data_IF_276421732449
#
_entry.id   IF_276421732449
#
_cell.length_a   1.000
_cell.length_b   1.000
_cell.length_c   1.000
_cell.angle_alpha   90.00
_cell.angle_beta   90.00
_cell.angle_gamma   90.00
#
_symmetry.space_group_name_H-M   'P 1'
#
loop_
_entity.id
_entity.type
_entity.pdbx_description
1 polymer ?
#
# COMPACT_ATOMS: atom_id res chain seq x y z
N UNK A 1 39.64 -13.27 11.98
CA UNK A 1 38.19 -13.62 12.15
C UNK A 1 37.68 -12.21 12.22
N UNK A 2 37.08 -11.69 11.27
CA UNK A 2 36.16 -9.81 11.12
C UNK A 2 34.86 -10.07 11.41
N UNK A 3 34.38 -10.31 12.60
CA UNK A 3 32.79 -9.90 12.59
C UNK A 3 32.11 -9.11 12.05
N UNK A 4 31.61 -8.40 11.36
CA UNK A 4 30.97 -7.64 10.93
C UNK A 4 29.27 -7.86 11.58
N UNK A 5 29.19 -7.18 12.57
CA UNK A 5 27.87 -6.59 12.87
C UNK A 5 27.06 -6.30 12.20
N UNK A 6 26.58 -6.68 11.37
CA UNK A 6 25.22 -6.38 10.58
C UNK A 6 23.80 -6.28 11.74
N UNK A 7 24.03 -4.58 12.33
CA UNK A 7 22.75 -4.12 12.62
C UNK A 7 21.57 -3.85 11.56
N UNK A 8 21.13 -5.10 11.40
CA UNK A 8 20.13 -4.95 10.78
C UNK A 8 18.93 -3.91 11.48
N UNK A 9 18.84 -2.81 10.49
CA UNK A 9 17.58 -1.85 10.72
C UNK A 9 16.29 -2.82 11.09
N UNK A 10 15.82 -2.33 12.16
CA UNK A 10 14.36 -3.02 12.74
C UNK A 10 14.30 -1.60 12.06
N UNK A 11 13.64 -1.76 11.23
CA UNK A 11 12.28 -0.63 10.43
C UNK A 11 10.96 -0.78 11.41
N UNK A 12 10.65 0.12 12.60
CA UNK A 12 10.06 0.42 13.38
C UNK A 12 8.35 0.51 12.53
N UNK A 13 7.67 -0.30 12.27
CA UNK A 13 6.38 -0.52 11.39
C UNK A 13 6.11 -0.05 12.87
N UNK A 14 5.13 1.16 12.77
CA UNK A 14 4.16 1.78 13.75
C UNK A 14 3.11 0.91 12.96
N UNK A 15 2.68 -0.44 13.88
CA UNK A 15 1.88 -1.37 14.22
C UNK A 15 0.46 -0.27 14.57
N UNK A 16 -0.22 0.37 13.70
CA UNK A 16 -1.04 1.84 13.77
C UNK A 16 -2.46 0.96 14.50
N UNK A 17 -2.34 0.19 15.47
CA UNK A 17 -3.50 -0.39 16.17
C UNK A 17 -4.43 0.94 16.81
N UNK A 18 -5.55 0.93 15.99
CA UNK A 18 -6.24 1.53 16.19
C UNK A 18 -7.23 0.80 17.68
N UNK A 19 -7.14 2.14 18.68
CA UNK A 19 -7.84 1.45 19.83
C UNK A 19 -9.47 0.96 19.85
N UNK A 20 -10.07 1.37 18.79
CA UNK A 20 -11.38 1.19 17.89
C UNK A 20 -12.01 0.19 17.74
N UNK A 21 -10.95 -1.03 16.87
CA UNK A 21 -11.23 -1.61 16.22
C UNK A 21 -11.37 -3.45 17.21
N UNK A 22 -12.74 -4.49 16.79
CA UNK A 22 -13.00 -5.40 17.10
C UNK A 22 -11.68 -6.44 16.81
N UNK A 23 -11.19 -7.50 17.98
CA UNK A 23 -10.34 -8.32 17.61
C UNK A 23 -10.03 -8.91 16.06
N UNK A 24 -11.42 -9.24 15.74
CA UNK A 24 -11.51 -9.71 14.12
C UNK A 24 -10.72 -8.54 13.43
N UNK A 25 -10.98 -7.62 13.03
CA UNK A 25 -10.49 -6.31 12.42
C UNK A 25 -9.09 -6.20 12.86
N UNK A 26 -8.65 -6.11 14.00
CA UNK A 26 -7.20 -5.58 14.33
C UNK A 26 -6.47 -6.99 13.87
N UNK A 27 -6.78 -8.90 13.89
CA UNK A 27 -6.39 -9.68 13.16
C UNK A 27 -5.89 -9.40 11.89
N UNK A 28 -6.93 -8.77 11.03
CA UNK A 28 -6.88 -9.04 9.64
C UNK A 28 -6.19 -7.92 9.20
N UNK A 29 -5.81 -6.71 10.19
CA UNK A 29 -5.04 -5.26 9.77
C UNK A 29 -3.95 -5.89 10.08
N UNK A 30 -3.31 -6.51 10.88
CA UNK A 30 -2.15 -7.20 11.29
C UNK A 30 -1.32 -8.48 10.12
N UNK A 31 -2.33 -9.20 9.52
CA UNK A 31 -2.13 -9.74 8.29
C UNK A 31 -1.98 -8.62 7.14
N UNK A 32 -2.91 -7.68 6.80
CA UNK A 32 -2.96 -6.45 5.83
C UNK A 32 -1.43 -6.41 5.72
N UNK A 33 -0.38 -5.77 6.80
CA UNK A 33 0.46 -5.01 7.24
C UNK A 33 1.94 -5.94 7.46
N UNK A 34 1.45 -7.12 7.64
CA UNK A 34 2.69 -8.37 7.64
C UNK A 34 2.88 -8.52 5.66
N UNK A 35 1.40 -8.46 5.27
CA UNK A 35 1.88 -8.76 3.88
C UNK A 35 2.24 -7.67 3.20
N UNK A 36 2.19 -6.22 3.51
CA UNK A 36 3.03 -4.88 3.11
C UNK A 36 3.93 -4.93 3.31
N UNK A 37 4.83 -5.39 4.33
CA UNK A 37 6.04 -5.71 5.13
C UNK A 37 6.83 -6.43 3.71
N UNK A 38 6.28 -7.80 3.63
CA UNK A 38 6.80 -8.60 2.21
C UNK A 38 6.79 -8.04 0.82
N UNK A 39 5.51 -7.72 0.65
CA UNK A 39 5.45 -6.96 -0.71
C UNK A 39 6.05 -5.62 -0.87
N UNK A 40 6.36 -4.64 0.14
CA UNK A 40 7.33 -3.80 0.07
C UNK A 40 8.75 -3.88 -0.62
N UNK A 41 9.11 -5.23 -0.05
CA UNK A 41 10.65 -6.00 -0.54
C UNK A 41 10.60 -6.13 -1.53
N UNK A 42 9.61 -6.66 -2.09
CA UNK A 42 9.38 -7.27 -3.42
C UNK A 42 9.41 -6.01 -4.34
N UNK A 43 8.69 -5.02 -4.40
CA UNK A 43 8.93 -3.55 -4.92
C UNK A 43 10.38 -2.89 -5.04
N UNK A 44 11.17 -3.03 -3.53
CA UNK A 44 12.59 -2.94 -3.53
C UNK A 44 13.73 -3.22 -4.44
N UNK A 45 13.70 -4.85 -4.51
CA UNK A 45 14.17 -5.57 -5.52
C UNK A 45 13.76 -5.26 -6.85
N UNK A 46 12.69 -5.39 -7.14
CA UNK A 46 12.09 -5.08 -8.57
C UNK A 46 12.38 -3.84 -9.13
N UNK A 47 12.14 -2.60 -8.71
CA UNK A 47 12.34 -1.36 -8.82
C UNK A 47 14.19 -0.76 -8.44
N UNK A 48 14.74 -1.30 -7.71
CA UNK A 48 16.01 -0.88 -7.39
C UNK A 48 15.89 0.00 -6.59
N UNK A 49 15.23 0.24 -5.26
CA UNK A 49 15.19 1.04 -4.56
C UNK A 49 14.63 0.53 -2.96
N UNK A 50 15.91 0.52 -2.45
CA UNK A 50 16.16 -0.53 -1.31
C UNK A 50 16.03 0.52 0.13
N UNK A 51 15.53 1.41 -0.17
CA UNK A 51 15.42 2.60 1.25
C UNK A 51 13.42 2.51 1.30
N UNK A 52 12.59 2.08 0.49
CA UNK A 52 11.22 2.18 0.14
C UNK A 52 10.56 2.20 1.29
N UNK A 53 9.62 2.74 2.18
CA UNK A 53 9.05 2.29 3.18
C UNK A 53 7.84 2.41 2.70
N UNK A 54 6.98 1.96 3.59
CA UNK A 54 5.53 1.77 3.36
C UNK A 54 5.01 1.72 4.80
N UNK A 55 3.97 2.38 4.91
CA UNK A 55 2.74 2.28 6.00
C UNK A 55 1.25 2.37 5.47
N UNK A 56 0.27 2.07 6.39
CA UNK A 56 -1.35 1.80 6.27
C UNK A 56 -1.61 3.11 7.19
N UNK A 57 -2.40 4.22 6.83
CA UNK A 57 -3.42 4.69 7.83
C UNK A 57 -4.72 4.59 8.06
N UNK A 58 -4.69 4.03 9.61
CA UNK A 58 -6.27 2.94 9.93
C UNK A 58 -6.76 4.12 10.54
N UNK A 59 -6.55 5.20 10.74
CA UNK A 59 -7.41 6.16 11.91
C UNK A 59 -8.81 6.47 10.68
N UNK A 60 -8.46 6.76 9.32
CA UNK A 60 -9.57 7.32 8.79
C UNK A 60 -10.54 6.08 8.71
N UNK A 61 -9.98 4.95 8.58
CA UNK A 61 -10.61 3.74 8.13
C UNK A 61 -11.74 3.44 9.49
N UNK A 62 -11.71 3.29 10.42
CA UNK A 62 -12.93 3.34 11.58
C UNK A 62 -13.50 4.27 11.50
N UNK A 63 -13.47 5.48 10.78
CA UNK A 63 -14.64 6.08 10.42
C UNK A 63 -15.42 6.63 9.24
N UNK A 64 -15.43 5.59 8.13
CA UNK A 64 -16.22 5.04 7.44
C UNK A 64 -17.30 4.61 7.94
N UNK A 65 -18.52 5.09 7.26
CA UNK A 65 -19.72 4.74 7.25
C UNK A 65 -20.21 3.48 6.51
N UNK A 66 -19.86 2.52 6.82
CA UNK A 66 -20.06 0.58 6.38
C UNK A 66 -21.49 0.38 6.36
N UNK A 67 -22.54 1.21 6.68
CA UNK A 67 -23.50 0.84 5.70
C UNK A 67 -24.13 0.97 4.15
N UNK A 68 -23.19 2.16 3.85
CA UNK A 68 -23.47 2.33 2.30
C UNK A 68 -22.11 1.52 1.70
N UNK A 69 -21.48 0.30 2.29
CA UNK A 69 -20.26 -0.27 2.12
C UNK A 69 -20.82 -1.82 1.38
N UNK A 70 -20.90 -2.29 0.63
CA UNK A 70 -21.28 -3.99 0.34
C UNK A 70 -20.51 -5.01 0.89
N UNK A 71 -20.08 -4.35 1.95
CA UNK A 71 -19.80 -5.64 3.35
C UNK A 71 -19.20 -5.15 4.39
N UNK A 72 -19.35 -6.19 5.05
CA UNK A 72 -19.48 -5.65 6.67
C UNK A 72 -17.56 -5.07 6.94
N UNK A 73 -17.11 -4.43 8.11
CA UNK A 73 -16.28 -4.16 8.39
C UNK A 73 -14.93 -5.29 8.58
N UNK A 74 -14.64 -6.72 9.03
CA UNK A 74 -14.47 -7.70 8.97
C UNK A 74 -13.82 -7.77 7.41
N UNK A 75 -15.06 -8.02 6.72
CA UNK A 75 -14.67 -8.65 5.19
C UNK A 75 -13.99 -7.45 4.74
N UNK A 76 -14.18 -6.35 4.53
CA UNK A 76 -14.27 -5.44 4.05
C UNK A 76 -12.03 -5.24 4.14
N UNK A 77 -11.82 -5.00 5.35
CA UNK A 77 -10.35 -5.30 5.62
C UNK A 77 -9.77 -6.39 5.54
N UNK A 78 -9.96 -7.79 5.48
CA UNK A 78 -9.71 -8.68 4.50
C UNK A 78 -9.16 -8.69 3.34
N UNK A 79 -10.69 -7.83 2.21
CA UNK A 79 -10.38 -8.04 0.90
C UNK A 79 -9.39 -6.96 0.60
N UNK A 80 -9.34 -5.51 1.34
CA UNK A 80 -8.07 -4.83 1.03
C UNK A 80 -7.28 -4.81 1.33
N UNK A 81 -6.56 -5.86 2.67
CA UNK A 81 -5.49 -6.81 2.35
C UNK A 81 -5.11 -7.60 0.75
N UNK A 82 -5.75 -7.76 0.17
CA UNK A 82 -5.73 -8.49 -1.15
C UNK A 82 -5.94 -7.68 -2.02
N UNK A 83 -6.24 -6.90 -2.32
CA UNK A 83 -6.13 -5.57 -2.92
C UNK A 83 -4.93 -5.13 -3.11
N UNK A 84 -4.56 -4.52 -1.84
CA UNK A 84 -2.61 -4.20 -1.65
C UNK A 84 -1.52 -4.97 -1.82
N UNK A 85 -2.20 -6.10 -1.76
CA UNK A 85 -1.26 -7.47 -2.49
C UNK A 85 -0.92 -7.06 -4.06
N UNK A 86 -2.18 -7.24 -4.79
CA UNK A 86 -2.74 -6.24 -5.91
C UNK A 86 -1.77 -5.33 -6.21
N UNK A 87 -1.64 -4.35 -5.41
CA UNK A 87 -1.16 -2.93 -5.63
C UNK A 87 0.47 -3.07 -5.80
N UNK A 88 1.36 -4.12 -5.04
CA UNK A 88 2.36 -4.28 -5.17
C UNK A 88 2.78 -5.10 -6.65
N UNK A 89 2.32 -6.26 -6.33
CA UNK A 89 2.18 -6.78 -7.96
C UNK A 89 1.97 -6.25 -9.33
N UNK A 90 1.42 -4.68 -9.37
CA UNK A 90 1.35 -3.76 -10.25
C UNK A 90 2.56 -2.82 -10.39
N UNK A 91 3.02 -2.86 -9.17
CA UNK A 91 4.34 -1.74 -8.93
C UNK A 91 4.84 -2.62 -9.54
N UNK A 92 5.54 -3.85 -8.81
CA UNK A 92 6.59 -4.75 -9.65
C UNK A 92 6.16 -4.92 -11.03
N UNK A 93 5.46 -5.14 -11.84
CA UNK A 93 5.19 -5.16 -13.18
C UNK A 93 5.41 -3.93 -13.35
N UNK A 94 5.15 -2.45 -13.18
CA UNK A 94 5.92 -1.35 -14.15
C UNK A 94 7.24 -1.24 -14.23
N UNK A 95 7.98 -1.42 -12.98
CA UNK A 95 9.61 -2.30 -12.96
C UNK A 95 10.17 -2.59 -13.86
N UNK A 96 9.26 -3.90 -14.27
CA UNK A 96 9.92 -5.18 -14.70
C UNK A 96 9.36 -5.56 -15.83
N UNK A 97 7.83 -5.57 -16.14
CA UNK A 97 7.30 -5.92 -17.51
C UNK A 97 6.65 -5.23 -18.58
N UNK A 98 6.50 -3.47 -18.09
CA UNK A 98 6.00 -2.84 -19.22
C UNK A 98 7.19 -2.06 -19.93
N UNK A 99 6.39 -1.43 -21.32
CA UNK A 99 7.53 -1.17 -22.13
C UNK A 99 7.99 0.36 -21.89
N UNK A 100 7.68 0.95 -20.83
CA UNK A 100 8.72 2.16 -20.01
C UNK A 100 9.16 1.46 -18.69
N UNK A 101 9.71 -0.06 -18.39
CA UNK A 101 10.07 -0.57 -17.11
C UNK A 101 11.41 0.31 -16.47
N UNK A 102 12.22 0.56 -17.46
CA UNK A 102 13.53 1.52 -16.95
C UNK A 102 12.97 2.97 -16.59
N UNK A 103 12.01 3.58 -16.78
CA UNK A 103 11.94 4.85 -16.99
C UNK A 103 10.71 4.86 -15.24
N UNK A 104 9.97 3.79 -15.12
CA UNK A 104 9.23 4.03 -13.82
C UNK A 104 10.59 3.10 -12.99
N UNK A 105 10.92 2.67 -13.53
CA UNK A 105 12.48 2.44 -12.12
C UNK A 105 12.90 3.89 -11.62
N UNK A 106 13.13 4.32 -12.23
CA UNK A 106 14.29 6.16 -12.27
C UNK A 106 13.25 6.63 -11.73
N UNK A 107 11.95 6.67 -11.71
CA UNK A 107 10.87 7.70 -10.71
C UNK A 107 10.68 6.64 -9.21
N UNK A 108 10.55 5.43 -9.57
CA UNK A 108 9.73 4.46 -8.43
C UNK A 108 11.71 4.53 -7.70
N UNK A 109 12.76 4.81 -7.71
CA UNK A 109 13.88 5.08 -6.89
C UNK A 109 13.94 6.66 -6.39
N UNK A 110 12.67 7.56 -6.39
CA UNK A 110 13.03 8.71 -6.31
C UNK A 110 11.78 8.71 -5.13
N UNK A 111 10.89 8.02 -5.16
CA UNK A 111 9.97 7.24 -4.03
C UNK A 111 10.73 6.98 -3.01
N UNK A 112 10.42 7.71 -1.89
CA UNK A 112 10.45 7.34 -0.35
C UNK A 112 9.43 6.27 0.18
N UNK A 113 8.88 6.72 0.16
CA UNK A 113 7.18 6.22 0.82
C UNK A 113 6.24 5.68 0.14
N UNK A 114 5.60 4.59 0.03
CA UNK A 114 4.19 4.14 -0.27
C UNK A 114 3.43 4.38 1.14
N UNK A 115 1.94 5.50 0.67
CA UNK A 115 1.40 5.33 1.68
C UNK A 115 0.21 5.29 1.27
N UNK A 116 -0.27 3.86 2.21
CA UNK A 116 -1.69 3.92 2.29
C UNK A 116 -2.65 4.57 3.29
N UNK A 117 -3.77 5.41 2.26
CA UNK A 117 -4.90 5.82 3.16
C UNK A 117 -6.13 5.53 2.86
N UNK A 118 -7.10 5.95 3.57
CA UNK A 118 -8.70 5.97 3.19
C UNK A 118 -9.15 7.71 2.31
N UNK A 119 -9.30 7.07 1.12
CA UNK A 119 -10.82 8.03 0.38
C UNK A 119 -11.56 8.71 1.16
N UNK A 120 -11.61 9.91 1.18
CA UNK A 120 -12.75 11.39 1.39
C UNK A 120 -14.47 10.37 1.85
N UNK A 121 -14.27 10.10 0.11
CA UNK A 121 -15.54 9.24 -0.50
C UNK A 121 -16.05 7.91 -0.30
N UNK A 122 -16.98 7.18 0.59
CA UNK A 122 -17.06 5.68 0.61
C UNK A 122 -17.45 5.22 -0.98
N UNK A 123 -17.91 6.10 -1.69
CA UNK A 123 -18.57 5.62 -2.78
C UNK A 123 -17.54 5.38 -4.12
N UNK A 124 -16.99 5.90 -4.09
CA UNK A 124 -15.28 5.80 -4.83
C UNK A 124 -15.01 4.31 -5.05
N UNK A 125 -15.55 3.81 -6.54
CA UNK A 125 -14.91 2.10 -7.12
C UNK A 125 -13.73 1.80 -7.11
N UNK A 126 -13.07 2.82 -7.25
CA UNK A 126 -11.68 2.47 -7.50
C UNK A 126 -10.20 2.80 -6.83
N UNK A 127 -9.48 2.28 -6.65
CA UNK A 127 -8.12 3.19 -6.22
C UNK A 127 -7.60 3.83 -6.58
N UNK A 128 -7.32 5.18 -5.82
CA UNK A 128 -6.60 6.35 -6.17
C UNK A 128 -5.08 6.13 -6.10
N UNK A 129 -4.37 7.14 -7.09
CA UNK A 129 -2.90 7.20 -7.17
C UNK A 129 -2.55 8.68 -7.04
N UNK A 130 -1.62 8.88 -6.68
CA UNK A 130 -0.77 10.26 -6.13
C UNK A 130 1.12 10.51 -6.09
N UNK A 131 1.70 11.09 -6.89
CA UNK A 131 2.72 11.53 -6.16
C UNK A 131 2.29 12.84 -4.81
N UNK A 132 3.09 12.97 -4.12
CA UNK A 132 3.08 13.80 -3.27
C UNK A 132 4.10 14.23 -2.98
N UNK A 133 4.58 15.30 -2.25
CA UNK A 133 5.82 15.73 -1.18
C UNK A 133 6.89 15.70 -2.49
N UNK A 134 6.42 16.39 -3.63
CA UNK A 134 7.24 16.91 -4.86
C UNK A 134 7.67 15.15 -5.29
N UNK A 135 6.73 14.24 -5.19
CA UNK A 135 7.13 12.84 -5.90
C UNK A 135 7.75 11.90 -5.13
N UNK A 136 8.29 12.40 -4.04
CA UNK A 136 8.91 11.24 -2.63
C UNK A 136 8.06 10.55 -1.99
N UNK A 137 6.75 10.99 -2.14
CA UNK A 137 5.82 9.62 -1.31
C UNK A 137 4.41 9.53 -2.46
N UNK A 138 4.48 8.01 -3.06
CA UNK A 138 3.61 7.58 -3.74
C UNK A 138 2.14 7.55 -2.77
N UNK A 139 1.24 8.22 -2.63
CA UNK A 139 -0.32 7.89 -2.11
C UNK A 139 -0.93 7.08 -2.96
N UNK A 140 -1.60 6.20 -2.21
CA UNK A 140 -2.48 4.51 -2.34
C UNK A 140 -3.80 5.13 -1.53
N UNK A 141 -4.82 5.91 -2.27
CA UNK A 141 -6.09 6.10 -1.25
C UNK A 141 -7.07 5.17 -1.59
N UNK A 142 -7.38 4.49 -0.78
CA UNK A 142 -8.50 3.25 -1.00
C UNK A 142 -9.83 3.12 0.24
N UNK A 143 -11.20 2.61 -0.38
CA UNK A 143 -11.51 3.03 0.52
C UNK A 143 -12.76 1.17 0.50
N UNK A 144 -13.71 0.88 1.59
CA UNK A 144 -14.55 -0.22 1.50
C UNK A 144 -15.05 -0.97 -0.13
N UNK A 145 -15.26 0.21 -0.68
CA UNK A 145 -16.09 -0.22 -2.21
C UNK A 145 -15.09 -0.04 -3.34
N UNK A 146 -13.66 0.35 -3.56
CA UNK A 146 -12.44 -0.23 -4.22
C UNK A 146 -11.60 -1.16 -4.00
N UNK A 147 -12.11 -1.93 -2.74
CA UNK A 147 -11.37 -3.43 -2.16
C UNK A 147 -11.93 -4.46 -3.38
N UNK A 148 -12.34 -3.91 -4.44
CA UNK A 148 -12.72 -4.58 -5.34
C UNK A 148 -12.29 -4.40 -7.05
N UNK A 149 -11.17 -3.43 -6.20
CA UNK A 149 -11.04 -2.52 -8.27
C UNK A 149 -9.48 -3.89 -8.41
N UNK A 150 -10.19 -3.94 -10.29
CA UNK A 150 -9.16 -4.82 -11.00
C UNK A 150 -8.28 -4.01 -11.62
N UNK A 151 -8.46 -2.99 -11.57
CA UNK A 151 -7.79 -2.02 -13.14
C UNK A 151 -6.44 -1.48 -12.10
N UNK A 152 -6.27 -1.59 -11.07
CA UNK A 152 -5.43 -0.83 -10.61
C UNK A 152 -4.17 -0.40 -10.99
N UNK A 153 -3.31 -1.16 -12.22
CA UNK A 153 -2.41 -0.87 -12.68
C UNK A 153 -2.41 0.35 -13.23
N UNK A 154 -3.67 0.39 -14.64
CA UNK A 154 -4.05 1.85 -15.36
C UNK A 154 -3.85 2.99 -14.60
N UNK A 155 -4.65 3.01 -13.50
CA UNK A 155 -4.34 4.33 -12.78
C UNK A 155 -3.15 4.60 -11.96
N UNK A 156 -2.31 3.11 -11.32
CA UNK A 156 -1.18 3.38 -10.80
C UNK A 156 -0.22 4.18 -11.93
N UNK A 157 -0.51 3.97 -13.01
CA UNK A 157 1.06 4.79 -14.04
C UNK A 157 -0.11 6.00 -14.46
N UNK A 158 -0.78 6.26 -13.90
CA UNK A 158 -1.62 7.91 -13.93
C UNK A 158 -0.63 8.52 -13.08
N UNK A 159 -0.65 7.98 -11.67
CA UNK A 159 0.63 8.85 -11.20
C UNK A 159 1.43 9.42 -11.39
N UNK A 160 1.88 9.09 -12.94
CA UNK A 160 3.63 9.65 -12.72
C UNK A 160 2.60 10.89 -14.65
N UNK A 161 1.56 10.63 -14.70
CA UNK A 161 1.01 11.50 -16.16
C UNK A 161 0.23 12.94 -15.44
#
# INVERSE_FOLDING_TARGET
MKSALWLGLVSCTMVSMSANASIEVKAKRMLTENTMTENVTKVQQACGNEVLETNIDWAQWDNYDFSEARLDKVKTTGWLGGLINYIYDDMVKLCTTTEHAALYKEEFQKVQKIQFVGQDSVNAKKAGFALDEGGSVLKVALNPNAAYDSSTLKYLKQAWN
#
